data_IF_076621568415
#
_entry.id   IF_076621568415
#
_cell.length_a   1.000
_cell.length_b   1.000
_cell.length_c   1.000
_cell.angle_alpha   90.00
_cell.angle_beta   90.00
_cell.angle_gamma   90.00
#
_symmetry.space_group_name_H-M   'P 1'
#
loop_
_entity.id
_entity.type
_entity.pdbx_description
1 polymer ?
#
# COMPACT_ATOMS: atom_id res chain seq x y z
N UNK A 1 -55.26 67.26 -19.03
CA UNK A 1 -55.91 66.02 -19.69
C UNK A 1 -55.80 64.68 -19.40
N UNK A 2 -56.13 63.77 -18.10
CA UNK A 2 -57.47 63.84 -17.38
C UNK A 2 -57.13 63.73 -15.98
N UNK A 3 -57.76 63.88 -15.16
CA UNK A 3 -58.10 63.83 -13.48
C UNK A 3 -59.20 63.42 -13.27
N UNK A 4 -59.38 62.45 -12.51
CA UNK A 4 -60.78 61.59 -11.98
C UNK A 4 -60.05 60.00 -11.27
N UNK A 5 -60.22 60.27 -9.65
CA UNK A 5 -60.75 60.69 -8.62
C UNK A 5 -62.19 60.08 -9.07
N UNK A 6 -62.59 58.44 -8.37
CA UNK A 6 -64.01 58.63 -8.01
C UNK A 6 -64.23 57.86 -6.51
N UNK A 7 -65.04 58.73 -6.18
CA UNK A 7 -65.74 59.00 -4.76
C UNK A 7 -65.77 58.17 -3.92
N UNK A 8 -65.87 58.37 -2.86
CA UNK A 8 -66.10 57.33 -1.44
C UNK A 8 -67.20 58.14 -1.22
N UNK A 9 -68.49 57.90 -1.02
CA UNK A 9 -69.75 57.96 -0.77
C UNK A 9 -70.04 58.16 0.79
N UNK A 10 -70.25 59.47 1.14
CA UNK A 10 -70.48 59.74 2.60
C UNK A 10 -72.16 59.20 2.86
N UNK A 11 -72.36 57.70 3.73
CA UNK A 11 -73.50 58.01 4.64
C UNK A 11 -73.56 58.71 5.64
N UNK A 12 -74.46 59.33 5.70
CA UNK A 12 -74.98 60.44 7.06
C UNK A 12 -75.97 59.71 7.52
N UNK A 13 -75.91 59.40 9.18
CA UNK A 13 -76.80 59.46 9.64
C UNK A 13 -76.66 59.82 10.93
N UNK A 14 -77.29 61.62 11.25
CA UNK A 14 -77.43 61.82 12.18
C UNK A 14 -79.09 62.05 12.09
N UNK A 15 -79.63 61.62 13.52
CA UNK A 15 -80.75 61.98 13.98
C UNK A 15 -81.27 61.04 14.97
N UNK A 16 -81.58 61.38 16.47
CA UNK A 16 -82.17 61.13 17.24
C UNK A 16 -82.20 60.13 18.60
N UNK A 17 -82.08 60.66 19.43
CA UNK A 17 -82.18 60.01 20.91
C UNK A 17 -83.63 59.29 20.92
N UNK A 18 -83.89 58.48 21.42
CA UNK A 18 -85.02 57.58 22.49
C UNK A 18 -84.80 57.58 23.72
N UNK A 19 -85.47 58.15 24.44
CA UNK A 19 -85.37 57.89 26.26
C UNK A 19 -85.83 56.29 26.18
N UNK A 20 -85.12 55.30 26.77
CA UNK A 20 -85.76 54.68 27.81
C UNK A 20 -85.10 53.73 28.45
N UNK A 21 -84.49 53.20 29.58
CA UNK A 21 -83.60 52.17 30.41
C UNK A 21 -84.56 50.32 29.69
N UNK A 22 -83.35 50.12 29.58
CA UNK A 22 -83.47 48.39 30.02
C UNK A 22 -81.95 48.01 29.93
N UNK A 23 -81.89 47.33 31.15
CA UNK A 23 -80.57 46.28 31.85
C UNK A 23 -80.88 44.57 30.96
N UNK A 24 -80.37 44.62 29.92
CA UNK A 24 -79.68 43.23 28.65
C UNK A 24 -78.61 43.43 27.84
N UNK A 25 -78.04 42.61 28.02
CA UNK A 25 -76.59 42.68 27.19
C UNK A 25 -77.27 42.70 25.72
N UNK A 26 -77.05 43.62 25.00
CA UNK A 26 -77.49 43.58 23.64
C UNK A 26 -77.09 42.17 22.63
N UNK A 27 -78.10 41.41 21.97
CA UNK A 27 -77.32 40.60 20.87
C UNK A 27 -76.42 40.73 20.08
N UNK A 28 -76.05 42.17 19.92
CA UNK A 28 -74.81 42.56 19.21
C UNK A 28 -73.84 42.36 19.91
N UNK A 29 -73.46 42.38 21.22
CA UNK A 29 -71.97 42.36 21.82
C UNK A 29 -71.68 41.06 22.01
N UNK A 30 -72.80 39.77 21.75
CA UNK A 30 -72.58 38.24 21.36
C UNK A 30 -72.07 38.19 20.30
N UNK A 31 -72.48 38.62 18.85
CA UNK A 31 -71.96 38.63 17.93
C UNK A 31 -70.58 38.94 17.27
N UNK A 32 -70.35 39.90 17.86
CA UNK A 32 -68.84 40.57 17.74
C UNK A 32 -68.00 39.63 18.64
N UNK A 33 -68.43 38.79 19.30
CA UNK A 33 -67.67 38.02 20.42
C UNK A 33 -67.36 36.96 19.48
N UNK A 34 -68.53 36.27 19.07
CA UNK A 34 -68.46 34.79 18.15
C UNK A 34 -67.49 34.99 17.11
N UNK A 35 -67.68 36.57 16.43
CA UNK A 35 -66.80 36.52 15.23
C UNK A 35 -65.32 36.48 15.63
N UNK A 36 -65.34 37.24 16.87
CA UNK A 36 -63.92 37.26 17.53
C UNK A 36 -63.19 35.80 17.80
N UNK A 37 -63.66 35.06 17.91
CA UNK A 37 -63.82 33.70 18.74
C UNK A 37 -63.48 32.40 17.32
N UNK A 38 -64.36 32.75 16.57
CA UNK A 38 -64.01 32.30 14.61
C UNK A 38 -62.86 32.73 14.05
N UNK A 39 -62.45 33.88 14.33
CA UNK A 39 -61.47 34.40 13.54
C UNK A 39 -59.97 34.12 14.50
N UNK A 40 -60.15 34.06 15.81
CA UNK A 40 -59.30 33.65 16.99
C UNK A 40 -58.49 31.50 16.49
N UNK A 41 -59.75 31.23 16.66
CA UNK A 41 -59.69 29.44 16.24
C UNK A 41 -59.15 29.18 15.01
N UNK A 42 -59.60 30.19 13.91
CA UNK A 42 -59.14 30.23 12.33
C UNK A 42 -57.54 30.41 12.40
N UNK A 43 -57.30 31.50 13.03
CA UNK A 43 -55.52 31.57 12.95
C UNK A 43 -55.12 30.47 13.88
N UNK A 44 -55.55 30.26 15.11
CA UNK A 44 -55.02 29.37 15.67
C UNK A 44 -54.67 27.76 14.66
N UNK A 45 -55.86 27.70 13.81
CA UNK A 45 -55.64 26.37 12.57
C UNK A 45 -54.84 26.41 11.73
N UNK A 46 -54.23 27.88 11.07
CA UNK A 46 -53.35 27.89 10.41
C UNK A 46 -52.00 27.98 11.11
N UNK A 47 -51.69 28.86 12.00
CA UNK A 47 -50.58 28.11 12.78
C UNK A 47 -50.16 26.97 13.25
N UNK A 48 -51.21 26.32 13.85
CA UNK A 48 -50.70 24.56 13.92
C UNK A 48 -50.45 23.99 12.45
N UNK A 49 -51.30 24.36 11.51
CA UNK A 49 -51.02 23.63 10.33
C UNK A 49 -49.29 24.20 9.65
N UNK A 50 -49.24 25.56 9.51
CA UNK A 50 -47.75 26.17 9.36
C UNK A 50 -47.00 25.05 10.39
N UNK A 51 -47.09 24.77 11.63
CA UNK A 51 -45.95 24.19 12.58
C UNK A 51 -46.18 22.39 11.84
N UNK A 52 -47.33 22.25 11.50
CA UNK A 52 -47.06 20.95 11.04
C UNK A 52 -46.82 20.58 9.82
N UNK A 53 -46.47 21.93 8.93
CA UNK A 53 -45.72 21.77 7.98
C UNK A 53 -44.20 21.66 7.93
N UNK A 54 -44.13 22.67 8.51
CA UNK A 54 -42.44 23.06 8.88
C UNK A 54 -41.70 22.33 9.79
N UNK A 55 -42.21 21.50 10.79
CA UNK A 55 -42.11 20.76 11.91
C UNK A 55 -42.20 19.05 11.77
N UNK A 56 -43.87 19.08 11.09
CA UNK A 56 -44.23 17.48 10.69
C UNK A 56 -43.64 17.19 9.59
N UNK A 57 -42.30 17.29 8.78
CA UNK A 57 -41.72 16.49 7.73
C UNK A 57 -40.94 15.67 8.93
N UNK A 58 -40.72 14.24 8.70
CA UNK A 58 -39.95 14.17 9.41
C UNK A 58 -38.50 13.67 9.82
N UNK A 59 -37.81 14.67 10.43
CA UNK A 59 -36.56 14.89 10.85
C UNK A 59 -35.86 14.32 10.91
N UNK A 60 -36.92 12.94 11.79
CA UNK A 60 -35.95 11.52 11.90
C UNK A 60 -35.23 10.66 10.59
N UNK A 61 -35.65 10.91 9.18
CA UNK A 61 -34.90 10.19 8.05
C UNK A 61 -33.85 10.70 7.77
N UNK A 62 -33.26 11.93 8.02
CA UNK A 62 -32.18 12.75 7.48
C UNK A 62 -31.00 12.18 9.25
N UNK A 63 -31.59 12.96 9.77
CA UNK A 63 -30.78 12.67 10.82
C UNK A 63 -30.73 11.50 11.74
N UNK A 64 -31.42 10.95 12.19
CA UNK A 64 -31.11 9.51 12.42
C UNK A 64 -29.98 8.83 11.37
N UNK A 65 -30.38 9.07 9.99
CA UNK A 65 -29.57 8.51 8.95
C UNK A 65 -27.76 8.65 9.15
N UNK A 66 -27.94 10.12 9.63
CA UNK A 66 -26.39 10.93 10.16
C UNK A 66 -25.75 10.11 11.31
N UNK A 67 -26.82 10.11 12.25
CA UNK A 67 -26.49 9.20 13.56
C UNK A 67 -26.16 8.40 13.08
N UNK A 68 -26.43 7.36 12.49
CA UNK A 68 -26.26 5.56 12.00
C UNK A 68 -25.08 5.78 11.22
N UNK A 69 -24.99 6.61 10.28
CA UNK A 69 -23.88 6.71 9.40
C UNK A 69 -22.41 6.94 10.40
N UNK A 70 -22.83 8.11 11.34
CA UNK A 70 -21.58 8.51 12.62
C UNK A 70 -21.19 7.20 12.81
N UNK A 71 -22.35 6.73 13.69
CA UNK A 71 -22.14 5.69 14.63
C UNK A 71 -21.26 4.32 14.21
N UNK A 72 -21.46 3.94 12.66
CA UNK A 72 -21.24 2.69 12.02
C UNK A 72 -19.71 3.58 11.97
N UNK A 73 -19.16 4.65 11.50
CA UNK A 73 -18.20 5.27 11.39
C UNK A 73 -17.22 5.13 12.56
N UNK A 74 -17.60 5.67 13.35
CA UNK A 74 -16.95 5.30 15.05
C UNK A 74 -16.76 3.82 15.54
N UNK A 75 -17.55 3.31 15.14
CA UNK A 75 -17.20 2.10 15.19
C UNK A 75 -15.94 1.22 14.86
N UNK A 76 -16.54 1.38 13.19
CA UNK A 76 -15.26 1.01 11.91
C UNK A 76 -13.59 1.76 12.49
N UNK A 77 -14.17 2.87 13.40
CA UNK A 77 -12.33 3.38 13.46
C UNK A 77 -12.06 2.84 14.86
N UNK A 78 -12.96 2.63 15.43
CA UNK A 78 -12.69 1.66 17.08
C UNK A 78 -12.29 0.60 16.68
N UNK A 79 -12.83 0.02 15.76
CA UNK A 79 -11.88 -1.64 15.60
C UNK A 79 -10.81 -1.31 14.75
N UNK A 80 -10.57 -0.44 14.27
CA UNK A 80 -9.54 -0.04 13.29
C UNK A 80 -8.13 -0.08 14.34
N UNK A 81 -8.21 0.86 15.22
CA UNK A 81 -7.57 1.66 16.23
C UNK A 81 -7.41 0.29 17.45
N UNK A 82 -7.74 -0.71 17.66
CA UNK A 82 -7.87 -1.66 18.13
C UNK A 82 -6.58 -2.63 17.28
N UNK A 83 -7.49 -2.79 16.45
CA UNK A 83 -6.11 -3.67 15.27
C UNK A 83 -4.19 -2.93 15.27
N UNK A 84 -5.04 -1.68 15.23
CA UNK A 84 -3.39 -0.88 15.03
C UNK A 84 -2.73 -0.74 16.30
N UNK A 85 -2.93 -0.91 17.60
CA UNK A 85 -2.54 -0.85 18.74
C UNK A 85 -1.90 -2.66 18.81
N UNK A 86 -2.47 -3.43 18.57
CA UNK A 86 -2.24 -5.13 18.38
C UNK A 86 -0.99 -4.92 17.56
N UNK A 87 -0.87 -4.72 16.49
CA UNK A 87 -0.05 -4.50 15.46
C UNK A 87 1.11 -4.03 15.89
N UNK A 88 0.93 -2.66 16.53
CA UNK A 88 2.08 -1.92 17.34
C UNK A 88 3.01 -2.90 18.28
N UNK A 89 2.23 -4.00 18.88
CA UNK A 89 2.82 -4.26 20.45
C UNK A 89 3.63 -5.37 19.77
N UNK A 90 2.90 -6.23 18.62
CA UNK A 90 3.45 -7.80 17.92
C UNK A 90 5.22 -7.17 17.06
N UNK A 91 4.75 -6.19 16.73
CA UNK A 91 6.02 -5.46 15.73
C UNK A 91 7.08 -4.55 17.01
N UNK A 92 6.70 -4.18 17.91
CA UNK A 92 7.27 -4.18 19.08
C UNK A 92 8.47 -5.12 19.84
N UNK A 93 7.40 -6.07 19.78
CA UNK A 93 7.76 -7.68 20.53
C UNK A 93 9.16 -8.22 19.37
N UNK A 94 8.59 -7.58 18.00
CA UNK A 94 9.34 -8.57 16.71
C UNK A 94 10.75 -7.66 16.97
N UNK A 95 10.83 -6.75 17.34
CA UNK A 95 11.60 -5.45 16.86
C UNK A 95 12.69 -5.57 18.35
N UNK A 96 12.55 -5.64 19.23
CA UNK A 96 12.94 -6.38 20.68
C UNK A 96 13.53 -7.69 20.42
N UNK A 97 13.28 -8.74 20.14
CA UNK A 97 13.97 -9.79 19.63
C UNK A 97 14.85 -10.18 18.51
N UNK A 98 14.34 -9.42 17.50
CA UNK A 98 15.60 -8.89 16.18
C UNK A 98 16.37 -8.04 17.09
N UNK A 99 16.61 -7.15 18.21
CA UNK A 99 17.28 -6.27 18.46
C UNK A 99 18.51 -7.30 18.90
N UNK A 100 17.71 -8.36 20.01
CA UNK A 100 18.38 -9.35 20.89
C UNK A 100 19.30 -10.14 19.97
N UNK A 101 19.11 -10.59 18.43
CA UNK A 101 19.60 -11.76 17.90
C UNK A 101 20.77 -10.94 17.29
N UNK A 102 20.44 -9.32 16.95
CA UNK A 102 21.58 -9.00 16.39
C UNK A 102 22.80 -8.76 17.68
N UNK A 103 22.57 -8.09 18.73
CA UNK A 103 23.35 -8.22 19.76
C UNK A 103 24.14 -9.41 20.05
N UNK A 104 23.42 -10.65 19.94
CA UNK A 104 24.37 -12.21 20.08
C UNK A 104 25.02 -12.17 18.88
N UNK A 105 24.34 -12.05 17.50
CA UNK A 105 25.45 -11.93 16.53
C UNK A 105 26.56 -11.53 16.68
N UNK A 106 26.36 -9.93 17.05
CA UNK A 106 28.11 -9.65 17.18
C UNK A 106 28.34 -9.47 18.13
N UNK A 107 28.37 -9.71 19.64
CA UNK A 107 28.97 -10.90 20.72
C UNK A 107 29.56 -11.78 19.53
N UNK A 108 29.45 -12.72 19.20
CA UNK A 108 29.68 -14.06 18.36
C UNK A 108 30.84 -13.36 17.39
N UNK A 109 30.65 -12.66 16.65
CA UNK A 109 31.40 -12.15 15.80
C UNK A 109 33.07 -11.48 16.30
N UNK A 110 32.30 -10.65 17.17
CA UNK A 110 33.80 -10.17 18.02
C UNK A 110 34.57 -11.29 18.82
N UNK A 111 34.13 -12.28 19.26
CA UNK A 111 34.80 -13.61 19.68
C UNK A 111 35.04 -13.75 18.58
N UNK A 112 34.60 -13.91 17.39
CA UNK A 112 35.41 -15.03 15.97
C UNK A 112 36.60 -14.20 15.69
N UNK A 113 36.46 -13.16 15.73
CA UNK A 113 37.35 -11.73 15.56
C UNK A 113 38.81 -12.19 16.26
N UNK A 114 38.58 -12.42 17.50
CA UNK A 114 39.48 -12.89 18.68
C UNK A 114 40.16 -14.11 18.57
N UNK A 115 39.43 -15.08 18.24
CA UNK A 115 39.92 -16.22 17.91
C UNK A 115 40.76 -15.99 16.76
N UNK A 116 40.37 -15.61 15.60
CA UNK A 116 41.21 -15.68 14.35
C UNK A 116 42.54 -14.89 14.57
N UNK A 117 42.47 -13.64 15.32
CA UNK A 117 43.61 -13.27 15.54
C UNK A 117 44.78 -13.58 16.61
N UNK A 118 43.85 -14.26 17.66
CA UNK A 118 45.00 -15.65 18.06
C UNK A 118 45.53 -16.50 17.44
N UNK A 119 44.77 -17.39 16.26
CA UNK A 119 45.42 -18.37 15.62
C UNK A 119 46.08 -17.78 14.71
N UNK A 120 46.29 -16.70 14.16
CA UNK A 120 47.18 -15.46 13.32
C UNK A 120 48.76 -15.53 13.93
N UNK A 121 48.31 -14.77 14.68
CA UNK A 121 49.91 -14.93 15.87
C UNK A 121 50.24 -16.08 16.26
N UNK A 122 49.85 -17.33 16.46
CA UNK A 122 50.43 -18.52 16.84
C UNK A 122 51.20 -19.08 15.82
N UNK A 123 50.72 -18.94 14.40
CA UNK A 123 50.83 -19.40 13.26
C UNK A 123 52.05 -18.84 13.17
N UNK A 124 52.12 -17.38 12.86
CA UNK A 124 53.39 -16.28 12.69
C UNK A 124 54.51 -17.20 13.90
N UNK A 125 53.73 -16.97 14.87
CA UNK A 125 55.19 -17.30 16.28
C UNK A 125 55.60 -19.34 15.21
N UNK A 126 54.89 -20.01 15.09
CA UNK A 126 55.42 -21.84 14.68
C UNK A 126 56.08 -21.39 13.10
N UNK A 127 56.04 -20.19 12.01
CA UNK A 127 56.62 -20.23 11.17
C UNK A 127 58.14 -19.49 11.97
N UNK A 128 58.25 -18.64 12.60
CA UNK A 128 59.65 -17.65 12.60
C UNK A 128 59.95 -19.17 13.65
N UNK A 129 59.22 -19.91 14.21
CA UNK A 129 60.36 -21.09 15.06
C UNK A 129 60.84 -22.05 14.01
N UNK A 130 59.81 -22.32 12.87
CA UNK A 130 60.48 -22.84 11.97
C UNK A 130 61.59 -22.74 11.19
N UNK A 131 61.48 -21.33 10.87
CA UNK A 131 62.80 -20.81 10.33
C UNK A 131 63.86 -20.45 11.25
N UNK A 132 63.78 -20.27 12.63
CA UNK A 132 64.71 -20.35 13.51
C UNK A 132 65.66 -21.80 13.17
N UNK A 133 64.94 -22.91 13.61
CA UNK A 133 65.09 -24.53 13.47
C UNK A 133 65.85 -24.73 12.01
N UNK A 134 65.55 -24.39 10.99
CA UNK A 134 65.80 -24.32 9.67
C UNK A 134 67.67 -24.37 9.37
N UNK A 135 67.81 -22.59 10.20
CA UNK A 135 68.92 -21.93 10.25
C UNK A 135 69.99 -22.84 11.29
N UNK A 136 69.56 -23.24 12.14
CA UNK A 136 70.29 -23.95 13.05
C UNK A 136 71.01 -25.40 12.86
N UNK A 137 70.19 -25.84 11.62
CA UNK A 137 70.56 -26.98 10.96
C UNK A 137 71.35 -27.24 10.40
N UNK A 138 71.73 -25.94 9.68
CA UNK A 138 72.67 -25.69 8.57
C UNK A 138 74.06 -25.21 9.17
N UNK A 139 74.31 -25.35 10.74
CA UNK A 139 75.88 -24.99 11.55
C UNK A 139 76.09 -26.16 12.11
N UNK A 140 75.37 -27.36 11.40
CA UNK A 140 75.59 -28.71 12.54
C UNK A 140 77.28 -29.30 11.24
N UNK A 141 78.88 -29.03 11.28
CA UNK A 141 79.98 -29.45 11.26
C UNK A 141 80.04 -30.54 9.90
N UNK A 142 81.41 -30.61 9.53
CA UNK A 142 81.50 -31.30 8.26
C UNK A 142 81.80 -32.76 8.70
N UNK A 143 81.50 -33.90 8.09
CA UNK A 143 81.68 -35.33 7.88
C UNK A 143 81.91 -36.02 6.38
N UNK A 144 83.23 -36.93 6.43
CA UNK A 144 84.06 -36.87 5.33
C UNK A 144 83.17 -37.59 4.43
N UNK A 145 83.78 -37.69 2.97
CA UNK A 145 82.75 -38.09 1.98
C UNK A 145 82.59 -39.65 1.68
N UNK A 146 81.38 -40.02 1.92
CA UNK A 146 80.96 -41.09 1.42
C UNK A 146 80.39 -41.01 0.32
N UNK A 147 81.05 -42.08 -0.65
CA UNK A 147 80.71 -41.71 -1.98
C UNK A 147 79.15 -42.40 -2.19
N UNK A 148 78.83 -41.75 -3.07
CA UNK A 148 76.87 -41.82 -3.85
C UNK A 148 77.21 -43.02 -3.94
N UNK A 149 76.45 -43.51 -4.12
CA UNK A 149 75.44 -45.45 -4.74
C UNK A 149 75.42 -44.63 -5.72
N UNK A 150 75.63 -44.77 -7.93
CA UNK A 150 75.57 -45.07 -8.65
C UNK A 150 73.60 -45.04 -8.38
N UNK A 151 72.61 -43.74 -8.55
CA UNK A 151 71.88 -43.73 -8.43
C UNK A 151 70.82 -44.48 -10.04
N UNK A 152 70.71 -45.39 -10.29
CA UNK A 152 70.29 -46.24 -11.25
C UNK A 152 69.20 -45.95 -11.38
N UNK A 153 68.73 -44.90 -11.36
CA UNK A 153 67.17 -44.40 -11.76
C UNK A 153 66.73 -45.05 -13.01
N UNK A 154 65.95 -45.63 -12.87
CA UNK A 154 65.11 -46.13 -14.10
C UNK A 154 64.57 -45.24 -15.13
N UNK A 155 64.79 -45.30 -16.67
CA UNK A 155 64.53 -44.27 -17.17
C UNK A 155 62.65 -43.92 -17.04
N UNK A 156 62.24 -45.02 -16.68
CA UNK A 156 60.94 -45.25 -16.07
C UNK A 156 60.42 -43.88 -14.83
N UNK A 157 61.43 -43.91 -14.06
CA UNK A 157 60.85 -43.29 -12.76
C UNK A 157 61.16 -42.05 -12.84
N UNK A 158 62.01 -41.64 -14.05
CA UNK A 158 62.42 -40.46 -14.11
C UNK A 158 61.00 -39.57 -15.13
N UNK A 159 60.88 -40.23 -16.04
CA UNK A 159 59.69 -40.06 -16.97
C UNK A 159 58.24 -39.78 -15.70
N UNK A 160 57.99 -40.53 -14.82
CA UNK A 160 57.04 -40.61 -13.70
C UNK A 160 57.03 -38.85 -12.84
N UNK A 161 58.51 -39.04 -12.53
CA UNK A 161 58.31 -37.71 -11.89
C UNK A 161 58.57 -36.46 -12.76
N UNK A 162 58.80 -36.54 -14.24
CA UNK A 162 58.74 -35.69 -14.93
C UNK A 162 57.19 -34.81 -15.50
N UNK A 163 56.35 -36.33 -15.41
CA UNK A 163 54.82 -36.30 -15.73
C UNK A 163 54.13 -35.45 -14.61
N UNK A 164 54.92 -35.84 -12.67
CA UNK A 164 54.11 -35.18 -11.85
C UNK A 164 54.31 -34.03 -11.86
N UNK A 165 55.47 -33.34 -11.78
CA UNK A 165 56.45 -32.05 -11.99
C UNK A 165 55.29 -31.23 -12.81
N UNK A 166 54.73 -31.39 -14.53
CA UNK A 166 53.66 -31.49 -15.47
C UNK A 166 52.38 -31.03 -14.79
N UNK A 167 52.00 -32.20 -13.99
CA UNK A 167 50.50 -31.66 -13.78
C UNK A 167 50.79 -31.03 -12.40
N UNK A 168 52.06 -30.81 -11.71
CA UNK A 168 51.80 -29.98 -10.39
C UNK A 168 51.68 -28.30 -11.09
N UNK A 169 52.26 -28.04 -12.04
CA UNK A 169 52.63 -27.02 -12.72
C UNK A 169 51.26 -26.38 -13.89
N UNK A 170 50.57 -27.68 -14.01
CA UNK A 170 49.27 -27.39 -14.75
C UNK A 170 48.02 -26.90 -13.21
N UNK A 171 48.09 -27.51 -12.56
CA UNK A 171 47.64 -27.24 -11.01
C UNK A 171 47.70 -25.73 -10.61
N UNK A 172 48.83 -25.25 -10.54
CA UNK A 172 48.99 -23.91 -10.14
C UNK A 172 48.80 -23.42 -11.17
N UNK A 173 48.90 -23.50 -12.66
CA UNK A 173 48.78 -22.34 -13.20
C UNK A 173 46.79 -22.07 -13.35
N UNK A 174 46.43 -23.46 -13.06
CA UNK A 174 44.68 -23.51 -13.19
C UNK A 174 44.46 -22.64 -11.90
N UNK A 175 45.01 -22.58 -10.59
CA UNK A 175 44.81 -22.05 -9.23
C UNK A 175 44.97 -20.37 -9.77
N UNK A 176 46.11 -20.28 -10.27
CA UNK A 176 46.21 -19.00 -10.57
C UNK A 176 45.39 -18.36 -11.74
N UNK A 177 44.93 -18.91 -12.47
CA UNK A 177 43.55 -18.45 -13.58
C UNK A 177 42.45 -17.84 -13.04
N UNK A 178 42.03 -19.12 -12.15
CA UNK A 178 41.01 -19.09 -11.20
C UNK A 178 41.06 -18.02 -10.14
N UNK A 179 42.29 -17.63 -9.59
CA UNK A 179 42.14 -16.93 -8.41
C UNK A 179 42.10 -15.60 -9.39
N UNK A 180 42.91 -15.11 -10.71
CA UNK A 180 43.40 -14.12 -11.43
C UNK A 180 41.88 -13.41 -11.28
N UNK A 181 40.89 -15.00 -11.95
CA UNK A 181 39.63 -14.22 -12.58
C UNK A 181 38.92 -13.95 -11.48
N UNK A 182 38.80 -14.62 -10.42
CA UNK A 182 38.00 -14.15 -8.63
C UNK A 182 38.20 -12.41 -8.24
N UNK A 183 39.66 -12.36 -8.30
CA UNK A 183 40.31 -11.44 -8.16
C UNK A 183 39.37 -9.72 -9.11
N UNK A 184 39.46 -10.28 -10.65
CA UNK A 184 38.77 -9.12 -11.35
C UNK A 184 37.16 -8.87 -11.23
N UNK A 185 37.00 -10.27 -10.82
CA UNK A 185 35.27 -10.36 -10.48
C UNK A 185 35.09 -9.52 -9.71
N UNK A 186 35.73 -9.56 -8.57
CA UNK A 186 35.87 -9.00 -7.12
C UNK A 186 35.79 -7.24 -7.42
N UNK A 187 36.77 -7.52 -8.03
CA UNK A 187 37.21 -5.94 -8.14
C UNK A 187 36.29 -4.65 -9.08
N UNK A 188 35.53 -5.41 -10.41
CA UNK A 188 34.69 -5.32 -10.86
C UNK A 188 33.40 -4.64 -10.01
N UNK A 189 32.98 -5.90 -9.39
CA UNK A 189 31.86 -5.71 -8.01
C UNK A 189 32.07 -4.53 -7.09
N UNK A 190 33.09 -4.49 -6.33
CA UNK A 190 33.30 -3.11 -5.80
C UNK A 190 33.77 -1.86 -6.56
N UNK A 191 33.91 -1.82 -8.01
CA UNK A 191 33.74 -0.65 -8.55
C UNK A 191 32.69 -0.17 -9.05
N UNK A 192 31.48 -0.98 -9.29
CA UNK A 192 29.96 -1.45 -9.22
C UNK A 192 29.65 -0.49 -8.26
N UNK A 193 29.88 -1.43 -7.09
CA UNK A 193 29.10 -0.85 -5.57
C UNK A 193 29.66 0.63 -5.15
N UNK A 194 30.94 0.95 -5.60
CA UNK A 194 31.04 2.58 -5.16
C UNK A 194 30.44 3.27 -6.57
N UNK A 195 30.42 2.82 -7.64
CA UNK A 195 29.32 4.02 -8.81
C UNK A 195 27.93 3.94 -8.12
N UNK A 196 27.59 2.88 -7.76
CA UNK A 196 25.71 2.66 -7.15
C UNK A 196 25.59 3.50 -6.03
N UNK A 197 26.77 3.50 -4.71
CA UNK A 197 26.71 4.01 -3.43
C UNK A 197 26.93 5.75 -4.02
N UNK A 198 27.86 6.30 -4.92
CA UNK A 198 27.54 7.40 -5.18
C UNK A 198 27.04 8.55 -6.34
N UNK A 199 26.48 7.31 -6.83
CA UNK A 199 24.75 7.96 -8.05
C UNK A 199 23.76 7.97 -6.61
N UNK A 200 23.37 6.92 -6.04
CA UNK A 200 22.72 7.07 -4.78
C UNK A 200 22.65 7.79 -3.94
N UNK A 201 24.20 8.65 -3.45
CA UNK A 201 23.95 9.90 -3.17
C UNK A 201 23.98 11.25 -3.61
N UNK A 202 24.41 11.39 -4.75
CA UNK A 202 24.06 12.02 -5.86
C UNK A 202 22.31 12.33 -6.00
N UNK A 203 21.32 11.46 -5.89
CA UNK A 203 20.19 11.23 -6.19
C UNK A 203 19.25 11.62 -4.90
N UNK A 204 20.26 11.30 -3.53
CA UNK A 204 19.82 11.53 -2.22
C UNK A 204 20.07 13.28 -2.45
N UNK A 205 20.84 13.76 -2.55
CA UNK A 205 20.89 15.38 -2.53
C UNK A 205 19.87 15.85 -3.52
N UNK A 206 19.96 15.22 -4.51
CA UNK A 206 18.86 16.06 -5.68
C UNK A 206 17.32 16.02 -4.93
N UNK A 207 16.97 15.30 -4.23
CA UNK A 207 16.08 14.80 -3.47
C UNK A 207 15.26 15.59 -2.40
N UNK A 208 16.72 15.57 -2.06
CA UNK A 208 16.77 16.73 -0.75
C UNK A 208 16.40 18.17 -0.96
N UNK A 209 17.33 18.68 -1.76
CA UNK A 209 17.07 20.00 -2.71
C UNK A 209 15.69 20.16 -3.21
N UNK A 210 14.94 19.28 -4.19
CA UNK A 210 13.31 19.13 -4.88
C UNK A 210 12.47 19.54 -3.36
N UNK A 211 12.54 18.69 -2.34
CA UNK A 211 12.06 18.43 -1.41
C UNK A 211 11.61 20.22 -0.33
N UNK A 212 13.02 20.79 -0.60
CA UNK A 212 13.07 21.40 0.28
C UNK A 212 12.24 23.11 -0.52
N UNK A 213 12.88 23.00 -1.78
CA UNK A 213 12.28 23.84 -3.05
C UNK A 213 10.42 23.37 -2.85
N UNK A 214 9.67 22.44 -2.81
CA UNK A 214 8.79 22.17 -2.75
C UNK A 214 7.97 23.11 -1.53
N UNK A 215 8.44 22.39 -0.37
CA UNK A 215 8.02 23.28 1.18
C UNK A 215 8.09 24.63 0.55
N UNK A 216 9.15 25.08 0.54
CA UNK A 216 9.17 26.49 0.28
C UNK A 216 7.97 26.80 -0.83
N UNK A 217 7.66 26.29 -1.61
CA UNK A 217 6.81 26.60 -3.05
C UNK A 217 5.45 26.54 -2.21
N UNK A 218 5.10 25.54 -1.61
CA UNK A 218 3.78 25.43 -1.04
C UNK A 218 3.34 26.64 0.09
N UNK A 219 4.34 26.71 1.11
CA UNK A 219 4.16 27.77 1.82
C UNK A 219 4.05 29.44 1.17
N UNK A 220 4.93 29.56 0.05
CA UNK A 220 4.56 30.40 -0.48
C UNK A 220 3.78 30.33 -1.09
N UNK A 221 2.79 30.11 -1.56
CA UNK A 221 1.40 29.38 -2.21
C UNK A 221 0.61 29.78 -1.23
N UNK A 222 0.80 29.32 0.05
CA UNK A 222 -0.17 29.58 1.30
C UNK A 222 -0.88 30.71 1.83
N UNK A 223 0.83 30.79 1.80
CA UNK A 223 0.45 33.07 1.91
C UNK A 223 0.16 33.91 0.84
N UNK A 224 0.61 33.66 0.16
CA UNK A 224 0.00 34.08 -1.30
C UNK A 224 -1.95 34.28 -1.51
N UNK A 225 -2.27 32.78 -0.91
CA UNK A 225 -3.46 33.00 -1.28
C UNK A 225 -4.13 33.59 -0.35
N UNK A 226 -3.98 33.57 1.15
CA UNK A 226 -4.21 34.44 2.59
C UNK A 226 -4.43 36.01 1.89
N UNK A 227 -3.34 36.10 0.89
CA UNK A 227 -2.54 37.76 0.83
C UNK A 227 -3.89 38.14 -0.40
N UNK A 228 -4.19 37.46 -1.38
CA UNK A 228 -5.13 37.81 -2.67
C UNK A 228 -6.29 37.49 -1.81
N UNK A 229 -6.44 36.66 -0.64
CA UNK A 229 -7.84 36.56 -0.95
C UNK A 229 -8.02 38.16 0.74
N UNK A 230 -7.41 38.65 1.31
CA UNK A 230 -7.42 39.61 2.28
C UNK A 230 -7.41 40.85 0.95
N UNK A 231 -6.33 41.29 -0.17
CA UNK A 231 -6.72 41.69 -1.04
C UNK A 231 -8.10 42.14 -2.03
N UNK A 232 -8.81 40.86 -1.77
CA UNK A 232 -10.13 40.99 -2.59
C UNK A 232 -10.91 41.63 -1.87
N UNK A 233 -11.18 41.78 -0.41
CA UNK A 233 -12.21 42.34 0.48
C UNK A 233 -11.70 44.22 0.69
N UNK A 234 -10.21 44.48 0.09
CA UNK A 234 -9.63 45.22 0.28
C UNK A 234 -11.00 46.69 -0.28
N UNK A 235 -11.43 46.55 -0.52
CA UNK A 235 -13.20 47.34 -0.88
C UNK A 235 -13.56 47.76 0.07
N UNK A 236 -13.68 46.81 1.17
CA UNK A 236 -14.82 47.32 2.29
C UNK A 236 -14.29 47.98 3.48
N UNK A 237 -13.01 48.25 3.52
CA UNK A 237 -12.27 48.77 4.14
C UNK A 237 -12.44 50.46 3.63
N UNK A 238 -12.10 50.55 2.37
CA UNK A 238 -12.65 51.44 1.14
C UNK A 238 -13.67 52.00 1.53
N UNK A 239 -15.21 51.29 1.48
CA UNK A 239 -16.10 51.75 2.09
C UNK A 239 -16.64 52.08 3.23
N UNK A 240 -16.01 51.75 3.97
CA UNK A 240 -15.95 52.18 5.84
C UNK A 240 -15.16 53.71 5.89
N UNK A 241 -13.54 53.64 5.22
CA UNK A 241 -13.25 54.87 5.51
C UNK A 241 -14.21 56.01 4.84
N UNK A 242 -14.43 56.01 3.64
CA UNK A 242 -15.50 56.72 2.32
C UNK A 242 -17.05 57.22 3.50
N UNK A 243 -16.99 56.27 4.41
CA UNK A 243 -18.26 56.72 5.33
C UNK A 243 -17.90 57.08 5.69
N UNK A 244 -16.63 56.89 6.92
CA UNK A 244 -16.05 58.17 7.81
C UNK A 244 -15.84 59.49 7.19
N UNK A 245 -15.14 59.24 6.02
CA UNK A 245 -15.36 60.72 5.73
C UNK A 245 -16.63 61.71 5.28
N UNK A 246 -17.02 60.78 4.69
CA UNK A 246 -18.37 61.17 4.41
C UNK A 246 -19.53 61.78 5.83
N UNK A 247 -19.30 61.14 6.72
CA UNK A 247 -19.72 61.59 8.44
C UNK A 247 -18.97 62.77 8.88
N UNK A 248 -17.74 62.73 8.52
CA UNK A 248 -16.77 63.88 8.97
C UNK A 248 -16.78 64.92 8.29
N UNK A 249 -17.64 64.87 6.98
CA UNK A 249 -17.47 65.80 6.06
C UNK A 249 -19.17 66.23 6.29
N UNK A 250 -19.82 65.40 6.32
CA UNK A 250 -21.61 66.05 6.61
C UNK A 250 -22.28 67.10 7.26
N UNK A 251 -20.70 67.95 8.21
CA UNK A 251 -20.75 68.74 9.37
C UNK A 251 -19.63 69.21 8.96
N UNK A 252 -19.14 70.15 7.97
CA UNK A 252 -18.02 70.84 7.82
C UNK A 252 -17.75 71.85 9.57
N UNK A 253 -16.69 72.24 9.98
CA UNK A 253 -16.65 72.82 11.40
C UNK A 253 -17.02 74.76 10.36
N UNK A 254 -17.18 74.77 9.75
CA UNK A 254 -17.72 75.91 9.02
C UNK A 254 -19.05 76.02 8.70
N UNK A 255 -19.97 75.26 8.66
CA UNK A 255 -21.65 75.48 8.30
C UNK A 255 -22.10 76.34 9.53
N UNK A 256 -22.61 77.81 9.14
CA UNK A 256 -23.52 78.58 9.92
C UNK A 256 -24.46 78.26 10.37
N UNK A 257 -25.15 77.14 10.23
CA UNK A 257 -26.46 76.94 10.95
C UNK A 257 -26.14 77.55 12.42
N UNK A 258 -26.55 78.36 12.82
CA UNK A 258 -26.63 78.85 13.86
C UNK A 258 -27.18 77.83 15.28
N UNK A 259 -26.57 77.20 15.38
CA UNK A 259 -27.23 76.25 16.83
C UNK A 259 -26.72 76.96 17.81
N UNK A 260 -27.67 77.86 18.00
CA UNK A 260 -27.90 78.50 19.16
C UNK A 260 -28.18 78.04 20.39
N UNK A 261 -28.74 76.90 20.05
CA UNK A 261 -29.09 76.04 21.62
C UNK A 261 -28.20 74.51 21.73
N UNK A 262 -27.10 75.33 22.95
CA UNK A 262 -26.52 73.99 23.44
C UNK A 262 -26.92 72.32 23.26
N UNK A 263 -28.45 72.66 23.61
CA UNK A 263 -28.72 70.91 23.40
C UNK A 263 -28.49 70.32 22.09
N UNK A 264 -28.66 71.41 20.76
CA UNK A 264 -28.65 70.87 19.48
C UNK A 264 -27.14 70.28 19.30
N UNK A 265 -26.36 70.91 19.74
CA UNK A 265 -24.85 70.70 19.35
C UNK A 265 -24.51 69.55 20.43
N UNK A 266 -25.10 69.17 21.58
CA UNK A 266 -24.91 68.11 22.41
C UNK A 266 -25.58 66.97 21.46
N UNK A 267 -26.93 66.75 20.86
CA UNK A 267 -27.20 65.81 20.03
C UNK A 267 -26.80 65.70 18.72
N UNK A 268 -25.85 66.49 18.45
CA UNK A 268 -24.98 66.45 17.33
C UNK A 268 -24.03 65.70 17.39
N UNK A 269 -23.05 66.00 18.45
CA UNK A 269 -21.67 65.21 18.70
C UNK A 269 -22.57 64.01 19.44
N UNK A 270 -23.58 63.81 20.16
CA UNK A 270 -24.06 61.86 20.18
C UNK A 270 -23.93 61.68 19.44
N UNK A 271 -24.94 61.98 17.61
CA UNK A 271 -24.94 61.23 16.26
C UNK A 271 -23.61 61.21 15.70
N UNK A 272 -22.73 61.70 15.95
CA UNK A 272 -21.06 61.77 15.40
C UNK A 272 -20.87 60.50 16.12
N UNK A 273 -20.37 60.92 17.39
CA UNK A 273 -19.71 59.79 17.99
C UNK A 273 -20.63 58.50 17.95
N UNK A 274 -22.04 58.43 17.91
CA UNK A 274 -22.73 57.23 17.53
C UNK A 274 -22.65 56.27 15.92
N UNK A 275 -22.52 57.53 15.33
CA UNK A 275 -22.17 56.89 14.05
C UNK A 275 -20.47 56.49 13.60
N UNK A 276 -19.61 56.82 14.35
CA UNK A 276 -18.21 56.85 14.28
C UNK A 276 -17.74 55.66 15.01
N UNK A 277 -18.56 55.15 16.22
CA UNK A 277 -18.41 54.32 16.86
C UNK A 277 -18.81 53.07 16.41
N UNK A 278 -20.16 52.94 15.52
CA UNK A 278 -20.58 52.14 15.03
C UNK A 278 -20.10 51.82 13.56
N UNK A 279 -19.28 52.78 13.00
CA UNK A 279 -18.75 52.51 11.97
C UNK A 279 -17.51 51.51 12.35
N UNK A 280 -16.70 52.22 12.97
CA UNK A 280 -15.39 51.22 13.98
C UNK A 280 -15.59 49.99 14.34
N UNK A 281 -17.29 49.76 14.83
CA UNK A 281 -17.50 48.53 15.62
C UNK A 281 -17.70 47.45 14.68
N UNK A 282 -18.27 48.00 13.30
CA UNK A 282 -18.63 47.36 12.16
C UNK A 282 -17.34 46.67 11.53
N UNK A 283 -16.73 48.03 11.11
CA UNK A 283 -14.81 47.38 10.68
C UNK A 283 -14.06 46.58 10.91
N UNK A 284 -14.25 46.43 12.83
CA UNK A 284 -13.94 45.54 13.79
C UNK A 284 -14.01 44.03 13.24
N UNK A 285 -15.77 44.23 13.43
CA UNK A 285 -16.58 43.07 13.39
C UNK A 285 -16.27 42.25 12.07
N UNK A 286 -16.11 42.90 10.79
CA UNK A 286 -15.74 42.05 9.36
C UNK A 286 -14.18 41.78 9.04
N UNK A 287 -13.43 42.76 10.04
CA UNK A 287 -11.93 42.83 10.36
C UNK A 287 -11.90 41.41 10.37
N UNK A 288 -12.11 40.58 11.82
CA UNK A 288 -12.62 39.37 12.48
C UNK A 288 -13.23 37.91 12.01
N UNK A 289 -14.07 38.18 10.51
CA UNK A 289 -14.75 37.69 9.76
C UNK A 289 -13.47 37.47 8.80
N UNK A 290 -13.38 38.23 8.05
CA UNK A 290 -12.19 38.04 7.22
C UNK A 290 -10.87 37.36 7.42
N UNK A 291 -10.43 37.68 8.64
CA UNK A 291 -9.41 37.16 9.57
C UNK A 291 -9.67 35.55 9.70
N UNK A 292 -10.84 34.92 10.47
CA UNK A 292 -11.48 33.63 10.15
C UNK A 292 -11.62 33.14 9.21
N UNK A 293 -12.18 34.00 7.90
CA UNK A 293 -12.42 33.00 6.64
C UNK A 293 -11.36 32.52 5.85
N UNK A 294 -10.19 34.18 6.14
CA UNK A 294 -9.11 34.01 5.65
C UNK A 294 -7.93 32.58 6.02
N UNK A 295 -7.94 32.23 7.54
CA UNK A 295 -7.64 30.95 7.86
C UNK A 295 -8.43 30.30 7.15
N UNK A 296 -9.58 29.77 7.42
CA UNK A 296 -10.25 28.55 6.67
C UNK A 296 -10.25 28.21 5.60
N UNK A 297 -10.34 28.74 4.89
CA UNK A 297 -10.11 29.39 3.36
C UNK A 297 -7.95 28.74 3.35
N UNK A 298 -7.22 29.15 3.86
CA UNK A 298 -5.80 29.03 3.80
C UNK A 298 -5.88 27.29 4.27
N UNK A 299 -6.40 26.75 5.32
CA UNK A 299 -6.62 25.58 5.87
C UNK A 299 -7.37 24.73 4.97
N UNK A 300 -8.21 24.75 4.07
CA UNK A 300 -9.15 24.21 3.10
C UNK A 300 -8.36 24.02 2.22
N UNK A 301 -7.52 25.06 1.56
CA UNK A 301 -6.88 24.72 0.05
C UNK A 301 -5.35 23.63 0.70
N UNK A 302 -4.71 23.83 1.92
CA UNK A 302 -3.54 23.25 2.30
C UNK A 302 -4.34 21.87 2.50
N UNK A 303 -5.48 21.41 2.76
CA UNK A 303 -5.89 20.25 3.03
C UNK A 303 -6.11 19.41 1.92
N UNK A 304 -7.20 20.48 0.89
CA UNK A 304 -7.20 20.08 -0.61
C UNK A 304 -5.92 19.69 -1.56
N UNK A 305 -5.58 20.33 -1.31
CA UNK A 305 -3.64 20.29 -1.85
C UNK A 305 -3.03 18.86 -1.41
N UNK A 306 -3.01 18.72 0.04
CA UNK A 306 -2.67 17.13 0.23
C UNK A 306 -3.38 16.36 -0.20
N UNK A 307 -4.70 16.42 -0.03
CA UNK A 307 -5.37 15.19 -0.25
C UNK A 307 -5.57 14.58 -2.26
N UNK A 308 -4.80 15.81 -2.93
CA UNK A 308 -5.23 15.24 -3.90
C UNK A 308 -3.90 15.34 -4.87
N UNK A 309 -3.06 15.41 -4.06
CA UNK A 309 -1.85 14.42 -4.05
C UNK A 309 -1.78 13.25 -3.73
N UNK A 310 -2.60 12.97 -2.81
CA UNK A 310 -2.56 11.62 -1.97
C UNK A 310 -3.06 10.76 -2.83
N UNK A 311 -4.33 11.38 -3.06
CA UNK A 311 -5.23 10.68 -4.10
C UNK A 311 -4.29 10.10 -5.88
N UNK A 312 -3.56 11.12 -6.12
CA UNK A 312 -2.59 11.03 -7.29
C UNK A 312 -1.82 9.45 -7.57
N UNK A 313 -1.02 9.43 -6.02
CA UNK A 313 -0.14 8.54 -5.59
C UNK A 313 -0.85 7.06 -5.20
N UNK A 314 -1.80 7.23 -4.83
CA UNK A 314 -2.89 5.96 -4.40
C UNK A 314 -3.28 5.67 -6.03
N UNK A 315 -3.60 6.41 -6.74
CA UNK A 315 -3.84 6.21 -8.50
C UNK A 315 -3.27 5.44 -8.69
N UNK A 316 -1.62 5.92 -8.79
CA UNK A 316 -0.92 5.12 -9.64
C UNK A 316 0.09 3.30 -9.21
N UNK A 317 -0.12 3.89 -7.97
CA UNK A 317 0.20 2.98 -6.79
C UNK A 317 -0.80 1.64 -7.36
N UNK A 318 -2.40 1.97 -7.42
CA UNK A 318 -3.61 1.43 -7.94
C UNK A 318 -3.19 0.57 -9.30
N UNK A 319 -2.74 1.02 -10.18
CA UNK A 319 -2.15 0.66 -11.46
C UNK A 319 -0.81 0.45 -11.59
N UNK A 320 -0.01 0.95 -10.76
CA UNK A 320 1.02 -0.73 -10.98
C UNK A 320 0.62 -1.83 -10.30
N UNK A 321 -0.09 -1.67 -9.22
CA UNK A 321 -0.68 -2.95 -8.80
C UNK A 321 -1.12 -3.85 -9.90
N UNK A 322 -2.47 -3.05 -10.26
CA UNK A 322 -3.16 -3.79 -11.39
C UNK A 322 -2.06 -4.44 -12.70
N UNK A 323 -1.05 -3.75 -13.55
CA UNK A 323 -0.58 -4.38 -14.02
C UNK A 323 0.46 -5.16 -13.68
N UNK A 324 1.30 -5.18 -12.39
CA UNK A 324 1.79 -6.25 -11.68
C UNK A 324 1.02 -7.59 -11.84
N UNK A 325 0.20 -7.09 -11.39
CA UNK A 325 -1.27 -8.73 -11.15
C UNK A 325 -1.39 -9.24 -12.48
N UNK A 326 -1.46 -8.01 -13.55
CA UNK A 326 -1.71 -9.15 -14.85
C UNK A 326 -0.70 -9.50 -15.57
N UNK A 327 0.48 -8.74 -15.59
CA UNK A 327 1.62 -9.70 -15.90
C UNK A 327 2.24 -10.93 -15.13
N UNK A 328 1.96 -11.29 -13.27
CA UNK A 328 2.19 -12.20 -12.90
C UNK A 328 1.08 -13.55 -13.46
N UNK A 329 -0.47 -13.01 -13.90
CA UNK A 329 -0.85 -13.89 -14.15
C UNK A 329 -0.90 -14.45 -15.45
N UNK A 330 -0.52 -13.54 -16.25
CA UNK A 330 0.10 -14.10 -17.82
C UNK A 330 1.24 -14.96 -17.91
N UNK A 331 2.19 -14.35 -16.95
CA UNK A 331 3.46 -15.01 -16.61
C UNK A 331 3.30 -16.63 -16.37
N UNK A 332 2.05 -16.61 -15.38
CA UNK A 332 1.64 -18.02 -14.75
C UNK A 332 1.08 -18.76 -15.35
N UNK A 333 0.36 -18.21 -16.61
CA UNK A 333 -0.32 -19.23 -17.33
C UNK A 333 0.35 -19.22 -18.72
N UNK A 334 1.63 -18.76 -18.74
CA UNK A 334 2.60 -19.10 -19.70
C UNK A 334 3.20 -19.72 -19.33
N UNK A 335 3.83 -20.26 -18.14
CA UNK A 335 4.49 -21.50 -17.31
C UNK A 335 3.55 -22.77 -16.93
N UNK A 336 2.12 -22.29 -17.07
CA UNK A 336 1.65 -23.58 -16.90
C UNK A 336 1.43 -24.50 -17.84
N UNK A 337 1.34 -23.74 -19.52
CA UNK A 337 1.46 -23.91 -20.94
C UNK A 337 2.23 -24.90 -21.47
N UNK A 338 3.59 -23.87 -21.01
CA UNK A 338 4.51 -24.65 -20.82
C UNK A 338 4.91 -25.99 -19.87
N UNK A 339 4.83 -26.13 -19.20
CA UNK A 339 4.59 -27.32 -18.15
C UNK A 339 3.50 -28.66 -18.90
N UNK A 340 2.40 -28.42 -19.47
CA UNK A 340 1.15 -29.46 -19.96
C UNK A 340 1.71 -29.61 -21.19
N UNK A 341 2.52 -28.54 -22.39
CA UNK A 341 3.62 -29.24 -23.10
C UNK A 341 4.30 -30.29 -23.29
N UNK A 342 5.63 -30.03 -22.02
CA UNK A 342 6.51 -30.59 -21.90
C UNK A 342 5.86 -32.09 -21.37
N UNK A 343 5.06 -32.29 -20.46
CA UNK A 343 4.52 -33.19 -20.03
C UNK A 343 3.25 -33.76 -21.32
N UNK A 344 2.98 -33.32 -22.10
CA UNK A 344 2.39 -33.84 -23.44
C UNK A 344 3.00 -34.81 -24.21
N UNK A 345 4.51 -33.78 -24.84
CA UNK A 345 5.89 -34.07 -25.48
C UNK A 345 5.91 -35.79 -25.00
N UNK A 346 6.59 -35.49 -23.56
CA UNK A 346 6.86 -36.77 -22.93
C UNK A 346 6.13 -38.25 -22.80
N UNK A 347 4.87 -37.67 -22.28
CA UNK A 347 3.68 -38.76 -22.98
C UNK A 347 4.09 -39.08 -24.30
N UNK A 348 3.68 -39.00 -25.02
CA UNK A 348 4.16 -38.91 -26.59
C UNK A 348 5.14 -39.85 -27.02
N UNK A 349 6.31 -39.17 -26.64
CA UNK A 349 7.86 -39.99 -26.78
C UNK A 349 7.54 -41.49 -25.82
N UNK A 350 6.86 -41.59 -24.77
CA UNK A 350 6.48 -42.90 -23.77
C UNK A 350 5.98 -44.01 -24.89
N UNK A 351 4.72 -42.93 -25.28
CA UNK A 351 3.62 -44.12 -26.08
C UNK A 351 4.35 -44.55 -27.41
N UNK A 352 5.31 -43.78 -27.95
CA UNK A 352 6.18 -44.09 -29.23
C UNK A 352 7.01 -45.42 -28.99
N UNK A 353 7.78 -45.00 -27.90
CA UNK A 353 8.61 -46.32 -26.86
C UNK A 353 8.39 -47.69 -27.00
N UNK A 354 7.00 -47.38 -26.22
CA UNK A 354 6.09 -48.24 -25.55
C UNK A 354 5.16 -49.51 -26.83
N UNK A 355 5.30 -48.81 -27.80
CA UNK A 355 5.09 -48.97 -29.52
C UNK A 355 5.62 -50.08 -29.86
N UNK A 356 6.72 -49.42 -29.88
CA UNK A 356 8.61 -49.47 -30.65
C UNK A 356 8.95 -51.09 -29.81
N UNK A 357 8.36 -51.35 -28.24
CA UNK A 357 8.82 -52.05 -27.86
C UNK A 357 8.09 -53.80 -27.60
N UNK A 358 6.83 -52.99 -27.76
CA UNK A 358 5.61 -54.12 -28.28
C UNK A 358 5.58 -54.54 -29.59
N UNK A 359 6.16 -54.28 -30.61
CA UNK A 359 6.77 -54.75 -32.13
C UNK A 359 7.59 -55.62 -31.74
N UNK A 360 9.10 -54.67 -31.06
CA UNK A 360 10.03 -55.75 -31.03
C UNK A 360 9.69 -56.96 -30.31
N UNK A 361 8.84 -56.93 -29.50
CA UNK A 361 8.14 -57.94 -28.33
C UNK A 361 7.70 -59.51 -29.06
N UNK A 362 6.87 -58.57 -30.12
CA UNK A 362 5.97 -59.47 -30.86
C UNK A 362 7.36 -60.13 -32.35
N UNK A 363 7.96 -59.98 -32.66
CA UNK A 363 9.22 -59.98 -33.71
C UNK A 363 10.05 -61.10 -32.73
N UNK A 364 10.02 -60.83 -31.28
CA UNK A 364 11.32 -61.90 -30.55
C UNK A 364 10.22 -63.31 -30.39
N UNK A 365 9.10 -62.94 -29.74
CA UNK A 365 8.31 -63.87 -29.99
C UNK A 365 7.46 -65.19 -31.02
N UNK A 366 7.63 -64.36 -32.44
CA UNK A 366 7.78 -65.10 -33.71
C UNK A 366 8.91 -65.77 -34.33
N UNK A 367 9.82 -65.03 -33.56
CA UNK A 367 11.31 -65.62 -33.92
C UNK A 367 11.43 -66.98 -33.21
N UNK A 368 10.88 -66.67 -31.74
CA UNK A 368 11.05 -67.97 -30.77
C UNK A 368 9.73 -69.09 -30.94
N UNK A 369 8.82 -68.46 -31.82
CA UNK A 369 8.10 -70.04 -32.46
C UNK A 369 8.27 -70.76 -33.43
N UNK A 370 8.88 -69.65 -34.03
CA UNK A 370 9.88 -70.90 -35.69
C UNK A 370 10.74 -71.77 -34.89
N UNK A 371 12.02 -71.09 -33.99
CA UNK A 371 12.88 -71.86 -33.13
C UNK A 371 12.61 -73.15 -32.61
N UNK A 372 11.03 -73.03 -32.17
CA UNK A 372 10.70 -74.16 -31.38
C UNK A 372 10.32 -75.00 -32.63
N UNK A 373 9.40 -74.73 -33.34
CA UNK A 373 9.12 -75.43 -34.69
C UNK A 373 10.45 -76.41 -35.21
N UNK A 374 11.26 -75.35 -35.42
CA UNK A 374 12.35 -76.23 -35.87
C UNK A 374 13.07 -76.85 -35.14
N UNK A 375 13.24 -76.90 -33.67
CA UNK A 375 13.55 -77.93 -32.59
C UNK A 375 12.83 -79.08 -32.28
N UNK A 376 11.14 -78.88 -33.20
CA UNK A 376 10.42 -79.86 -33.03
C UNK A 376 10.31 -80.62 -34.08
N UNK A 377 11.42 -80.19 -34.75
CA UNK A 377 11.29 -80.62 -36.36
C UNK A 377 12.50 -81.84 -36.29
N UNK A 378 13.61 -80.89 -35.55
CA UNK A 378 14.58 -81.89 -35.32
C UNK A 378 14.72 -82.98 -34.48
N UNK A 379 13.87 -82.70 -33.23
CA UNK A 379 13.75 -83.75 -32.59
C UNK A 379 12.46 -84.48 -32.67
N UNK A 380 12.34 -84.50 -33.87
CA UNK A 380 11.54 -85.63 -34.82
C UNK A 380 12.35 -86.29 -36.00
N UNK A 381 13.47 -85.94 -36.49
CA UNK A 381 14.27 -86.34 -37.16
C UNK A 381 15.75 -87.66 -36.08
N UNK A 382 15.69 -86.68 -35.07
CA UNK A 382 16.55 -87.98 -33.96
C UNK A 382 15.11 -88.56 -33.58
N UNK A 383 13.89 -88.93 -33.75
CA UNK A 383 13.04 -90.12 -32.98
C UNK A 383 12.80 -91.53 -33.79
N UNK A 384 13.85 -91.38 -34.69
CA UNK A 384 13.50 -92.62 -35.76
C UNK A 384 14.30 -93.67 -35.49
N UNK A 385 15.55 -93.50 -34.40
CA UNK A 385 15.72 -94.95 -33.69
C UNK A 385 15.29 -94.92 -31.94
N UNK A 386 14.85 -96.05 -31.91
CA UNK A 386 14.77 -97.11 -30.65
C UNK A 386 12.75 -96.96 -29.75
N UNK A 387 12.72 -97.85 -29.74
CA UNK A 387 10.74 -97.61 -28.90
C UNK A 387 10.55 -97.69 -27.76
N UNK A 388 8.91 -97.18 -28.10
CA UNK A 388 8.27 -97.01 -26.43
C UNK A 388 8.41 -97.87 -25.43
N UNK A 389 8.26 -97.37 -24.51
CA UNK A 389 7.36 -97.99 -23.56
C UNK A 389 6.34 -97.18 -22.72
N UNK A 390 5.53 -97.89 -21.87
CA UNK A 390 4.35 -97.44 -21.56
C UNK A 390 3.64 -96.47 -20.54
N UNK A 391 2.76 -95.66 -20.57
CA UNK A 391 2.03 -95.70 -18.97
C UNK A 391 2.23 -93.99 -18.83
N UNK A 392 1.54 -92.98 -18.52
CA UNK A 392 -0.38 -93.00 -17.91
C UNK A 392 -1.15 -92.25 -18.48
N UNK A 393 -1.95 -92.53 -17.97
CA UNK A 393 -3.48 -91.77 -18.52
C UNK A 393 -3.86 -90.29 -18.05
N UNK A 394 -5.16 -89.12 -18.45
CA UNK A 394 -5.29 -88.50 -18.22
C UNK A 394 -5.82 -87.49 -17.20
N UNK A 395 -5.96 -86.18 -17.38
CA UNK A 395 -6.51 -85.08 -17.11
C UNK A 395 -8.03 -85.51 -16.87
N UNK A 396 -8.91 -84.85 -16.50
CA UNK A 396 -9.44 -82.77 -17.06
C UNK A 396 -9.80 -82.01 -15.47
N UNK A 397 -8.97 -80.91 -15.92
CA UNK A 397 -9.38 -79.56 -16.02
C UNK A 397 -10.13 -78.63 -14.93
N UNK A 398 -9.77 -77.25 -14.99
CA UNK A 398 -10.65 -76.16 -14.34
C UNK A 398 -10.73 -75.17 -13.55
N UNK A 399 -10.04 -74.27 -13.21
CA UNK A 399 -11.30 -72.56 -12.66
C UNK A 399 -10.25 -72.18 -11.78
N UNK A 400 -10.07 -71.15 -11.64
CA UNK A 400 -10.37 -70.00 -10.75
C UNK A 400 -9.11 -69.41 -10.13
N UNK A 401 -9.29 -68.08 -10.68
CA UNK A 401 -9.22 -66.80 -10.49
C UNK A 401 -7.58 -66.46 -9.00
N UNK A 402 -6.93 -65.32 -9.71
CA UNK A 402 -6.47 -64.71 -8.49
C UNK A 402 -6.40 -63.48 -8.59
N UNK A 403 -7.02 -62.74 -7.22
CA UNK A 403 -6.88 -61.30 -7.02
C UNK A 403 -6.14 -60.77 -5.86
N UNK A 404 -4.88 -60.08 -6.25
CA UNK A 404 -4.60 -59.19 -4.95
C UNK A 404 -3.62 -58.11 -5.67
N UNK A 405 -4.51 -57.11 -6.17
CA UNK A 405 -4.30 -55.92 -5.44
C UNK A 405 -3.09 -55.37 -4.68
N UNK A 406 -3.10 -54.02 -5.75
CA UNK A 406 -1.98 -52.64 -5.23
C UNK A 406 -2.90 -50.98 -5.41
N UNK A 407 -2.76 -50.35 -4.44
CA UNK A 407 -3.51 -49.50 -4.59
C UNK A 407 -3.44 -47.90 -5.70
N UNK A 408 -5.05 -47.32 -5.58
CA UNK A 408 -5.35 -46.54 -6.30
C UNK A 408 -4.74 -45.28 -5.16
N UNK A 409 -4.29 -44.46 -5.75
CA UNK A 409 -3.35 -43.17 -4.66
C UNK A 409 -4.77 -41.94 -5.40
N UNK A 410 -5.72 -42.31 -4.80
CA UNK A 410 -6.73 -41.24 -5.07
C UNK A 410 -6.62 -39.92 -4.15
N UNK A 411 -6.87 -38.89 -5.05
CA UNK A 411 -6.93 -37.65 -4.56
C UNK A 411 -7.89 -37.30 -3.13
N UNK A 412 -6.98 -36.66 -2.41
CA UNK A 412 -7.70 -35.91 -0.96
C UNK A 412 -7.81 -34.94 -1.81
N UNK A 413 -9.78 -34.60 -1.42
CA UNK A 413 -9.73 -32.84 -1.29
C UNK A 413 -9.84 -32.11 -0.81
N UNK A 414 -9.76 -31.27 -0.25
CA UNK A 414 -9.54 -30.14 1.10
C UNK A 414 -10.67 -29.38 0.34
N UNK A 415 -11.70 -29.52 0.21
CA UNK A 415 -13.06 -28.38 0.41
C UNK A 415 -12.71 -27.29 2.04
N UNK A 416 -11.96 -26.19 1.92
CA UNK A 416 -11.63 -25.15 2.80
C UNK A 416 -12.74 -24.03 2.26
N UNK A 417 -13.80 -23.97 2.58
CA UNK A 417 -14.41 -22.50 2.36
C UNK A 417 -13.73 -21.79 3.58
N UNK A 418 -13.72 -19.96 2.75
CA UNK A 418 -12.73 -19.36 3.82
C UNK A 418 -14.42 -18.25 3.69
N UNK A 419 -14.64 -18.43 5.17
CA UNK A 419 -15.79 -17.42 5.47
C UNK A 419 -15.01 -16.26 6.15
N UNK A 420 -14.86 -15.04 4.94
CA UNK A 420 -14.71 -13.62 5.65
C UNK A 420 -15.29 -13.01 6.64
N UNK A 421 -14.82 -12.57 7.08
CA UNK A 421 -15.38 -11.83 8.51
C UNK A 421 -14.35 -10.59 8.47
#
# INVERSE_FOLDING_TARGET
>A
MYSSSYSRSKFGLEAREPLHKSKGKSCGYYMRIVFFFSSLIQSLIIVSLVLFLIYGQPEKSAEEKRVEDLELSFNRLSENNIQLRKEKGELGAQLEARTAEKAALEKALEKLKTDANSTEYQLKMKLSNCERMTTLSMMRRPTPPIQAPPLLTTSSELKTMQSLNAQQKALINLIEANFTQTVQYLSQERDNALKDRDTHHGDAITLRRENTMQKEQLTSYTRKCKEDFAQSLNGITTVTRDFLNRINNLFPHQLTFHLTCDSQQEQMEKIRNSCTNLSRDVENKFQLYLDNVGNKVAEIQAMSSRLEVQNSHLMADLQQCEKNRSETVAEAARQLQLKQKTHDDQVEKLLMEQNRLREQKKLQDDSLALREREVKILQQNFKSGVPKASGLQAAPQQGGGTVANWPLVGAQGISKTLKVR
#
